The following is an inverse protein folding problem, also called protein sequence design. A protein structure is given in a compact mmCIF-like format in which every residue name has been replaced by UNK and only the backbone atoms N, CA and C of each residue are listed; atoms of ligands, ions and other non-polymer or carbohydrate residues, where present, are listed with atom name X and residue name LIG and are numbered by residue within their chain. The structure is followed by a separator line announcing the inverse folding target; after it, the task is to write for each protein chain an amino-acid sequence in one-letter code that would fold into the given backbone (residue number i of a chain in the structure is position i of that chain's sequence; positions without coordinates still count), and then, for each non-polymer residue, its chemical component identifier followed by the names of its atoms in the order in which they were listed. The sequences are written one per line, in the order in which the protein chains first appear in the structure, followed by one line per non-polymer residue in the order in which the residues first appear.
data_IF_436048073866
#
_entry.id   IF_436048073866
#
_cell.length_a   1.000
_cell.length_b   1.000
_cell.length_c   1.000
_cell.angle_alpha   90.00
_cell.angle_beta   90.00
_cell.angle_gamma   90.00
#
_symmetry.space_group_name_H-M   'P 1'
#
loop_
_entity.id
_entity.type
_entity.pdbx_description
1 polymer ?
#
# COMPACT_ATOMS: atom_id res chain seq x y z
N UNK A 1 24.59 -8.42 -4.67
CA UNK A 1 24.93 -7.42 -6.09
C UNK A 1 25.59 -8.13 -6.77
N UNK A 2 26.56 -8.64 -6.65
CA UNK A 2 27.82 -9.36 -7.94
C UNK A 2 27.31 -10.74 -8.50
N UNK A 3 26.74 -11.22 -7.31
CA UNK A 3 25.85 -12.85 -7.85
C UNK A 3 24.87 -12.60 -8.13
N UNK A 4 23.95 -11.66 -7.87
CA UNK A 4 22.97 -10.95 -8.78
C UNK A 4 23.12 -10.67 -10.36
N UNK A 5 24.47 -9.78 -10.55
CA UNK A 5 24.34 -9.53 -11.76
C UNK A 5 24.88 -10.79 -12.43
N UNK A 6 25.75 -11.49 -12.23
CA UNK A 6 26.51 -12.70 -12.63
C UNK A 6 25.91 -13.63 -13.09
N UNK A 7 24.53 -13.73 -12.52
CA UNK A 7 23.40 -15.30 -12.02
C UNK A 7 22.49 -14.63 -12.76
N UNK A 8 21.50 -13.69 -12.93
CA UNK A 8 20.91 -12.88 -13.75
C UNK A 8 19.12 -12.92 -12.55
N UNK A 9 19.79 -12.27 -11.14
CA UNK A 9 18.57 -12.04 -10.36
C UNK A 9 18.33 -11.25 -10.26
N UNK A 10 17.04 -10.86 -9.98
CA UNK A 10 16.45 -9.97 -9.35
C UNK A 10 16.81 -9.55 -7.76
N UNK A 11 16.92 -7.84 -7.87
CA UNK A 11 17.67 -7.81 -6.43
C UNK A 11 16.64 -6.43 -6.10
N UNK A 12 15.69 -6.03 -5.27
CA UNK A 12 15.25 -5.34 -4.67
C UNK A 12 15.74 -4.56 -3.51
N UNK A 13 16.25 -3.25 -3.43
CA UNK A 13 16.74 -2.95 -1.77
C UNK A 13 15.71 -1.51 -1.46
N UNK A 14 15.57 -2.12 -0.24
CA UNK A 14 14.27 -0.98 -0.08
C UNK A 14 14.53 -0.09 0.76
N UNK A 15 13.42 1.03 0.80
CA UNK A 15 14.11 2.21 2.12
C UNK A 15 15.59 2.96 1.85
N UNK A 16 16.03 3.15 0.37
CA UNK A 16 17.37 3.67 0.05
C UNK A 16 17.67 4.90 0.78
N UNK A 17 16.34 5.67 0.87
CA UNK A 17 16.64 7.14 0.65
C UNK A 17 17.38 7.32 2.48
N UNK A 18 17.08 5.99 3.27
CA UNK A 18 17.78 6.10 4.83
C UNK A 18 19.28 6.30 4.68
N UNK A 19 19.56 5.29 3.33
CA UNK A 19 21.40 5.05 2.95
C UNK A 19 21.88 5.86 2.24
N UNK A 20 21.66 7.11 1.74
CA UNK A 20 21.62 8.28 0.61
C UNK A 20 23.44 7.79 0.63
N UNK A 21 24.09 7.95 1.26
CA UNK A 21 25.93 7.79 1.53
C UNK A 21 26.10 6.62 0.71
N UNK A 22 25.77 5.60 1.03
CA UNK A 22 25.71 4.23 0.54
C UNK A 22 25.72 3.77 -0.76
N UNK A 23 23.88 4.84 -1.32
CA UNK A 23 23.48 4.91 -2.78
C UNK A 23 25.05 5.18 -3.74
N UNK A 24 25.76 6.53 -3.11
CA UNK A 24 27.04 6.89 -4.04
C UNK A 24 27.98 5.72 -4.47
N UNK A 25 27.97 5.15 -3.36
CA UNK A 25 29.00 3.59 -3.57
C UNK A 25 28.33 2.80 -5.00
N UNK A 26 27.09 2.02 -4.34
CA UNK A 26 25.74 1.97 -5.62
C UNK A 26 26.19 2.38 -7.43
N UNK A 27 26.10 3.92 -7.36
CA UNK A 27 26.02 4.41 -8.44
C UNK A 27 27.84 3.99 -9.36
N UNK A 28 29.23 4.33 -8.33
CA UNK A 28 29.66 3.89 -9.19
C UNK A 28 30.44 2.53 -9.30
N UNK A 29 29.47 1.30 -8.45
CA UNK A 29 29.45 -0.05 -8.63
C UNK A 29 28.57 -0.48 -10.13
N UNK A 30 27.69 0.29 -10.31
CA UNK A 30 26.68 -0.19 -11.52
C UNK A 30 27.24 0.74 -12.73
N UNK A 31 28.22 1.89 -12.75
CA UNK A 31 29.60 2.18 -13.79
C UNK A 31 30.33 1.34 -14.15
N UNK A 32 30.81 0.50 -12.92
CA UNK A 32 31.96 -0.59 -13.49
C UNK A 32 31.69 -1.84 -14.14
N UNK A 33 30.44 -2.02 -13.71
CA UNK A 33 28.98 -3.36 -14.56
C UNK A 33 28.94 -3.37 -16.10
N UNK A 34 30.40 -4.11 -16.59
CA UNK A 34 30.15 -4.45 -18.06
C UNK A 34 29.84 -5.90 -18.26
N UNK A 35 28.81 -5.84 -19.19
CA UNK A 35 28.27 -7.24 -19.37
C UNK A 35 27.31 -7.32 -18.57
N UNK A 36 26.17 -7.27 -17.87
CA UNK A 36 25.26 -7.62 -16.68
C UNK A 36 24.79 -8.62 -17.53
N UNK A 37 24.41 -10.10 -16.39
CA UNK A 37 23.25 -11.12 -17.33
C UNK A 37 22.20 -10.50 -17.99
N UNK A 38 21.65 -10.67 -18.80
CA UNK A 38 20.59 -10.62 -19.63
C UNK A 38 19.32 -10.70 -18.49
N UNK A 39 19.32 -11.37 -17.92
CA UNK A 39 17.78 -11.72 -16.49
C UNK A 39 18.12 -10.54 -15.57
N UNK A 40 19.23 -10.16 -15.33
CA UNK A 40 19.40 -9.26 -14.55
C UNK A 40 18.37 -8.00 -14.06
N UNK A 41 18.11 -8.10 -13.37
CA UNK A 41 17.16 -6.52 -12.52
C UNK A 41 17.46 -6.02 -10.80
N UNK A 42 17.46 -4.80 -10.70
CA UNK A 42 17.83 -3.86 -9.78
C UNK A 42 16.31 -2.89 -9.64
N UNK A 43 15.87 -3.31 -8.95
CA UNK A 43 14.90 -2.16 -8.19
C UNK A 43 15.29 -1.65 -6.65
N UNK A 44 14.90 -0.59 -7.04
CA UNK A 44 14.63 0.30 -5.60
C UNK A 44 13.69 1.02 -5.40
N UNK A 45 13.34 1.34 -3.95
CA UNK A 45 12.51 2.25 -3.30
C UNK A 45 12.81 2.66 -2.51
N UNK A 46 12.27 4.11 -2.74
CA UNK A 46 13.04 5.23 -2.00
C UNK A 46 11.74 6.08 -1.75
N UNK A 47 11.97 7.31 -0.84
CA UNK A 47 11.31 8.75 -0.54
C UNK A 47 12.43 9.36 -1.71
N UNK A 48 11.57 10.62 -1.91
CA UNK A 48 12.46 11.67 -2.63
C UNK A 48 13.56 12.12 -1.64
N UNK A 49 14.43 12.30 -1.59
CA UNK A 49 15.37 12.95 -1.09
C UNK A 49 16.31 13.86 -2.10
N UNK A 50 17.32 15.05 -1.49
CA UNK A 50 18.11 15.69 -2.39
C UNK A 50 19.71 15.05 -2.49
N UNK A 51 19.91 14.34 -1.41
CA UNK A 51 21.04 13.21 -1.51
C UNK A 51 20.81 12.19 -2.22
N UNK A 52 19.98 11.97 -3.35
CA UNK A 52 20.09 10.92 -3.86
C UNK A 52 21.06 11.16 -5.37
N UNK A 53 21.46 9.57 -5.31
CA UNK A 53 23.01 10.02 -6.39
C UNK A 53 21.88 10.27 -8.12
N UNK A 54 22.62 11.32 -8.45
CA UNK A 54 22.05 11.75 -10.09
C UNK A 54 22.61 11.02 -10.90
N UNK A 55 23.86 9.91 -11.01
CA UNK A 55 23.89 9.21 -12.19
C UNK A 55 23.01 7.99 -11.82
N UNK A 56 22.52 7.47 -10.58
CA UNK A 56 21.35 6.59 -10.49
C UNK A 56 20.05 6.60 -11.14
N UNK A 57 19.81 8.02 -11.07
CA UNK A 57 18.77 8.38 -11.23
C UNK A 57 18.39 8.93 -13.39
N UNK A 58 19.58 9.53 -13.45
CA UNK A 58 20.09 9.63 -14.79
C UNK A 58 19.41 7.98 -15.50
N UNK A 59 20.20 7.41 -15.12
CA UNK A 59 19.90 5.87 -15.81
C UNK A 59 19.25 4.58 -15.24
N UNK A 60 18.26 5.29 -14.39
CA UNK A 60 17.39 4.42 -14.22
C UNK A 60 15.65 4.87 -15.06
N UNK A 61 14.81 4.25 -14.86
CA UNK A 61 13.92 4.08 -14.85
C UNK A 61 12.79 4.93 -13.89
N UNK A 62 11.93 5.57 -13.58
CA UNK A 62 11.41 6.19 -12.63
C UNK A 62 9.64 5.70 -12.24
N UNK A 63 9.26 4.98 -11.43
CA UNK A 63 7.85 5.41 -11.29
C UNK A 63 7.61 5.60 -10.19
N UNK A 64 6.76 6.89 -10.14
CA UNK A 64 6.01 7.11 -8.61
C UNK A 64 4.90 6.79 -8.35
N UNK A 65 4.42 5.74 -7.24
CA UNK A 65 3.33 5.09 -6.49
C UNK A 65 2.55 6.17 -5.99
N UNK A 66 1.47 6.79 -6.52
CA UNK A 66 0.68 8.15 -5.96
C UNK A 66 -0.49 7.18 -5.35
N UNK A 67 -1.07 7.45 -4.31
CA UNK A 67 -2.44 6.85 -3.67
C UNK A 67 -3.51 6.89 -5.01
N UNK A 68 -4.38 6.48 -4.94
CA UNK A 68 -5.36 6.55 -6.20
C UNK A 68 -6.33 8.43 -5.99
N UNK A 69 -6.19 8.68 -7.06
CA UNK A 69 -6.88 10.01 -6.59
C UNK A 69 -8.32 10.33 -6.97
N UNK A 70 -9.30 10.86 -5.70
CA UNK A 70 -10.25 10.77 -5.55
C UNK A 70 -11.03 9.62 -4.84
N UNK A 71 -12.49 9.89 -4.51
CA UNK A 71 -13.02 8.96 -3.64
C UNK A 71 -13.25 7.60 -4.17
N UNK A 72 -13.96 7.90 -5.70
CA UNK A 72 -14.12 6.75 -6.42
C UNK A 72 -13.06 5.90 -7.00
N UNK A 73 -12.06 6.28 -7.54
CA UNK A 73 -10.82 5.53 -7.90
C UNK A 73 -10.05 4.62 -6.16
N UNK A 74 -10.37 5.04 -5.25
CA UNK A 74 -10.05 4.92 -3.89
C UNK A 74 -11.10 4.00 -3.18
N UNK A 75 -12.14 3.95 -3.24
CA UNK A 75 -13.40 3.02 -2.82
C UNK A 75 -12.67 1.58 -3.99
N UNK A 76 -12.76 1.86 -5.06
CA UNK A 76 -12.59 0.41 -6.51
C UNK A 76 -10.97 -0.33 -5.92
N UNK A 77 -9.97 0.74 -5.81
CA UNK A 77 -8.64 -0.13 -5.35
C UNK A 77 -9.72 -0.51 -4.33
N UNK A 78 -9.58 -0.35 -2.95
CA UNK A 78 -10.12 -1.40 -1.73
C UNK A 78 -11.31 -2.13 -1.72
N UNK A 79 -12.21 -2.11 -2.68
CA UNK A 79 -13.07 -3.08 -2.95
C UNK A 79 -12.46 -4.22 -3.89
N UNK A 80 -11.83 -3.57 -4.66
CA UNK A 80 -10.91 -5.23 -5.70
C UNK A 80 -10.09 -5.49 -4.88
N UNK A 81 -9.51 -5.50 -3.50
CA UNK A 81 -8.81 -6.02 -2.96
C UNK A 81 -9.78 -7.17 -1.65
N UNK A 82 -10.87 -7.36 -1.87
CA UNK A 82 -11.75 -7.97 -0.52
C UNK A 82 -12.23 -9.49 -1.85
N UNK A 83 -11.89 -10.70 -1.25
CA UNK A 83 -11.87 -11.48 -1.71
C UNK A 83 -13.49 -12.04 -1.51
N UNK A 84 -14.10 -13.51 -2.21
CA UNK A 84 -15.27 -13.46 -2.65
C UNK A 84 -15.44 -14.32 -0.56
N UNK A 85 -14.57 -15.18 -0.82
CA UNK A 85 -14.36 -15.79 0.89
C UNK A 85 -14.94 -14.92 1.92
N UNK A 86 -14.25 -13.43 2.04
CA UNK A 86 -14.33 -12.26 2.96
C UNK A 86 -15.88 -11.68 2.84
N UNK A 87 -16.19 -11.58 1.80
CA UNK A 87 -17.51 -11.30 1.77
C UNK A 87 -18.71 -12.36 1.86
N UNK A 88 -18.26 -13.30 2.01
CA UNK A 88 -19.52 -14.24 2.44
C UNK A 88 -19.08 -14.99 3.79
N UNK A 89 -17.77 -14.83 4.68
CA UNK A 89 -17.21 -15.01 5.92
C UNK A 89 -18.50 -14.64 6.84
N UNK A 90 -19.43 -13.79 6.46
CA UNK A 90 -20.75 -13.35 7.76
C UNK A 90 -22.20 -13.46 7.10
N UNK A 91 -22.75 -15.08 7.70
CA UNK A 91 -24.03 -14.74 7.20
C UNK A 91 -25.10 -13.56 7.42
N UNK A 92 -25.26 -12.85 8.08
CA UNK A 92 -25.96 -11.67 8.53
C UNK A 92 -26.53 -10.83 6.91
N UNK A 93 -27.48 -10.69 6.50
CA UNK A 93 -28.18 -10.31 4.97
C UNK A 93 -27.15 -8.80 4.91
N UNK A 94 -27.00 -7.82 6.26
CA UNK A 94 -26.25 -6.88 6.32
C UNK A 94 -24.86 -6.51 6.07
N UNK A 95 -24.17 -7.84 5.89
CA UNK A 95 -22.58 -7.90 5.94
C UNK A 95 -22.37 -7.02 4.70
N UNK A 96 -22.87 -7.75 3.90
CA UNK A 96 -21.96 -7.10 2.80
C UNK A 96 -22.10 -5.21 2.08
N UNK A 97 -24.23 -4.94 2.47
CA UNK A 97 -24.18 -3.23 2.39
C UNK A 97 -23.20 -2.69 3.29
N UNK A 98 -23.11 -3.37 4.31
CA UNK A 98 -22.02 -2.75 5.65
C UNK A 98 -20.62 -2.62 5.13
N UNK A 99 -19.93 -3.98 4.62
CA UNK A 99 -18.89 -3.53 3.91
C UNK A 99 -18.55 -2.76 2.82
N UNK A 100 -19.81 -2.27 1.94
CA UNK A 100 -19.66 -1.25 1.04
C UNK A 100 -19.52 -0.09 2.09
N UNK A 101 -20.49 0.32 3.40
CA UNK A 101 -20.48 1.76 3.77
C UNK A 101 -19.10 2.00 4.25
N UNK A 102 -18.32 0.68 5.21
CA UNK A 102 -16.96 1.03 5.49
C UNK A 102 -16.03 1.25 4.47
N UNK A 103 -16.29 0.09 3.14
CA UNK A 103 -15.27 0.81 2.50
C UNK A 103 -15.20 2.57 1.65
N UNK A 104 -16.50 3.13 1.82
CA UNK A 104 -16.98 4.07 1.76
C UNK A 104 -16.58 4.99 2.68
N UNK A 105 -16.40 5.04 4.21
CA UNK A 105 -16.25 5.78 4.89
C UNK A 105 -14.69 5.75 4.97
N UNK A 106 -13.49 4.61 4.74
CA UNK A 106 -12.77 4.53 4.79
C UNK A 106 -11.88 5.12 3.86
N UNK A 107 -12.56 5.15 2.56
CA UNK A 107 -11.89 6.36 1.15
C UNK A 107 -11.98 7.85 2.19
N UNK A 108 -13.48 7.60 2.53
CA UNK A 108 -13.48 9.48 3.13
C UNK A 108 -12.30 9.98 3.60
N UNK A 109 -12.22 9.13 5.00
CA UNK A 109 -11.18 9.84 5.72
C UNK A 109 -9.64 9.75 4.91
N UNK A 110 -9.30 8.60 4.38
CA UNK A 110 -8.04 8.83 3.45
C UNK A 110 -8.21 10.45 2.28
N UNK A 111 -8.95 10.29 2.30
CA UNK A 111 -9.36 11.47 0.62
C UNK A 111 -9.42 12.61 1.64
N UNK A 112 -9.28 12.77 2.75
CA UNK A 112 -10.08 14.00 3.72
C UNK A 112 -8.64 14.31 4.51
N UNK A 113 -7.34 13.81 4.03
CA UNK A 113 -6.21 14.07 4.28
C UNK A 113 -5.36 15.10 3.40
N UNK A 114 -5.90 15.04 2.00
CA UNK A 114 -5.74 16.54 1.43
C UNK A 114 -5.67 17.62 1.45
N UNK A 115 -6.72 17.94 2.50
CA UNK A 115 -7.04 19.21 3.07
C UNK A 115 -5.89 19.31 3.78
N UNK A 116 -5.17 18.65 4.31
CA UNK A 116 -4.19 19.27 5.78
C UNK A 116 -4.83 19.49 6.96
N UNK A 117 -4.95 20.63 7.41
CA UNK A 117 -5.47 21.16 8.65
C UNK A 117 -6.46 21.25 8.41
N UNK A 118 -7.43 21.66 7.48
CA UNK A 118 -9.14 21.52 7.44
C UNK A 118 -9.73 20.42 7.11
N UNK A 119 -8.75 19.08 6.86
CA UNK A 119 -9.17 18.03 7.15
C UNK A 119 -9.32 17.09 8.40
N UNK A 120 -7.90 17.38 8.92
CA UNK A 120 -7.16 16.98 10.43
C UNK A 120 -6.03 17.22 11.07
N UNK A 121 -6.60 17.91 12.21
CA UNK A 121 -5.38 18.72 13.21
C UNK A 121 -4.33 18.09 13.16
N UNK A 122 -4.55 16.29 13.08
CA UNK A 122 -3.50 16.00 13.22
C UNK A 122 -3.36 14.70 12.05
N UNK A 123 -2.23 14.40 11.38
CA UNK A 123 -2.23 13.51 10.35
C UNK A 123 -2.39 11.97 10.97
N UNK A 124 -2.90 11.38 10.90
CA UNK A 124 -2.95 9.40 10.92
C UNK A 124 -3.46 9.02 9.33
N UNK A 125 -2.21 8.08 9.52
CA UNK A 125 -1.99 6.95 7.71
C UNK A 125 -2.77 5.92 8.12
N UNK A 126 -4.05 6.30 7.65
CA UNK A 126 -5.25 5.44 7.55
C UNK A 126 -4.84 4.15 6.02
N UNK A 127 -4.44 3.17 7.03
CA UNK A 127 -4.00 2.20 5.85
C UNK A 127 -4.83 0.69 6.13
N UNK A 128 -4.53 0.07 5.26
CA UNK A 128 -5.39 -1.53 5.31
C UNK A 128 -5.29 -2.18 6.17
N UNK A 129 -4.23 -1.84 7.10
CA UNK A 129 -4.65 -2.43 8.44
C UNK A 129 -6.30 -2.45 9.34
N UNK A 130 -6.07 -0.78 9.57
CA UNK A 130 -7.25 -0.32 10.06
C UNK A 130 -8.52 -0.70 9.46
N UNK A 131 -8.53 -0.94 7.85
CA UNK A 131 -9.68 -1.25 6.98
C UNK A 131 -10.41 -2.87 7.66
N UNK A 132 -8.82 -3.81 7.43
CA UNK A 132 -8.81 -4.88 7.87
C UNK A 132 -9.42 -5.46 9.53
N UNK A 133 -9.12 -4.78 9.86
CA UNK A 133 -9.42 -4.60 11.21
C UNK A 133 -11.27 -4.21 11.56
N UNK A 134 -11.48 -2.92 11.15
CA UNK A 134 -12.76 -2.69 11.52
C UNK A 134 -13.30 -3.47 10.38
N UNK A 135 -13.48 -4.80 9.56
CA UNK A 135 -14.27 -5.17 8.73
C UNK A 135 -13.90 -6.72 9.45
N UNK A 136 -12.81 -7.36 10.60
CA UNK A 136 -12.98 -8.10 11.53
C UNK A 136 -14.34 -8.00 12.26
N UNK A 137 -14.23 -6.32 12.86
CA UNK A 137 -14.90 -6.41 14.11
C UNK A 137 -16.67 -6.05 13.59
N UNK A 138 -16.64 -5.49 12.37
CA UNK A 138 -18.37 -5.81 11.47
C UNK A 138 -18.48 -7.12 11.77
N UNK A 139 -17.48 -8.02 10.84
CA UNK A 139 -17.76 -9.43 10.66
C UNK A 139 -18.51 -10.03 12.19
N UNK A 140 -17.47 -10.11 13.30
CA UNK A 140 -17.46 -10.71 15.14
C UNK A 140 -19.16 -9.82 15.61
N UNK A 141 -19.55 -8.83 15.54
CA UNK A 141 -20.55 -8.24 15.97
C UNK A 141 -21.81 -8.52 14.89
N UNK A 142 -21.72 -8.74 14.06
CA UNK A 142 -22.78 -9.21 12.65
C UNK A 142 -23.13 -10.65 13.15
N UNK A 143 -22.26 -11.47 13.09
CA UNK A 143 -22.49 -12.54 13.32
C UNK A 143 -22.83 -13.18 14.72
N UNK A 144 -22.23 -12.22 15.94
CA UNK A 144 -23.16 -12.45 17.17
C UNK A 144 -24.51 -12.23 17.42
N UNK A 145 -25.03 -11.12 16.51
CA UNK A 145 -26.11 -10.49 16.30
C UNK A 145 -26.94 -11.78 15.86
N UNK A 146 -26.31 -12.38 14.57
CA UNK A 146 -27.35 -13.65 13.89
C UNK A 146 -27.48 -14.28 14.66
N UNK A 147 -26.32 -14.79 15.56
CA UNK A 147 -26.52 -16.24 16.59
C UNK A 147 -27.47 -16.30 17.42
N UNK A 148 -27.34 -14.72 18.30
CA UNK A 148 -28.52 -14.49 19.41
C UNK A 148 -29.50 -14.53 18.82
N UNK A 149 -30.36 -14.64 17.85
CA UNK A 149 -31.51 -13.61 16.78
C UNK A 149 -31.85 -12.57 17.30
N UNK A 150 -30.83 -11.18 17.24
CA UNK A 150 -31.02 -10.12 17.84
C UNK A 150 -31.77 -9.48 17.34
N UNK A 151 -32.92 -9.01 17.40
CA UNK A 151 -33.78 -8.04 16.85
C UNK A 151 -33.38 -6.75 16.10
N UNK A 152 -32.02 -5.87 16.88
CA UNK A 152 -31.28 -4.44 16.58
C UNK A 152 -29.84 -5.68 16.77
N UNK A 153 -29.08 -4.53 15.30
CA UNK A 153 -27.62 -4.85 15.18
C UNK A 153 -27.46 -3.23 16.37
N UNK A 154 -26.23 -3.72 17.37
CA UNK A 154 -25.94 -2.81 18.35
C UNK A 154 -25.22 -2.14 17.54
N UNK A 155 -25.18 -0.64 17.67
CA UNK A 155 -24.84 0.34 17.22
C UNK A 155 -23.63 0.86 17.82
#
# INVERSE_FOLDING_TARGET
LQIGYSRGYWILLQNCHLMASWLKELDKRLEEMKSPHKDFRLWLTTEPTKDFPLGILQKSLKIVTEPPDGLKPNMRGTMMNIDQEVLEECPHPAYKSCIFVLTFLHAVVQERRKYDKLGWNIRYDFNQSDFVISQRLLSLYLSKAWDSRAEFIPW
#
